data_IF_492353818084
#
_entry.id   IF_492353818084
#
_cell.length_a   1.000
_cell.length_b   1.000
_cell.length_c   1.000
_cell.angle_alpha   90.00
_cell.angle_beta   90.00
_cell.angle_gamma   90.00
#
_symmetry.space_group_name_H-M   'P 1'
#
loop_
_entity.id
_entity.type
_entity.pdbx_description
1 polymer ?
#
# COMPACT_ATOMS: atom_id res chain seq x y z
N UNK A 1 -1.33 27.89 -25.93
CA UNK A 1 -1.43 26.83 -25.41
C UNK A 1 -1.95 26.40 -24.19
N UNK A 2 -2.90 26.70 -22.99
CA UNK A 2 -3.31 26.33 -21.95
C UNK A 2 -2.70 25.46 -21.54
N UNK A 3 -1.87 24.80 -20.30
CA UNK A 3 -2.01 23.73 -19.28
C UNK A 3 -2.72 23.99 -18.34
N UNK A 4 -3.68 23.27 -18.09
CA UNK A 4 -4.42 22.69 -17.51
C UNK A 4 -3.84 21.79 -16.49
N UNK A 5 -3.69 22.47 -15.51
CA UNK A 5 -2.81 21.74 -14.09
C UNK A 5 -4.25 21.26 -13.16
N UNK A 6 -4.59 20.09 -13.19
CA UNK A 6 -5.46 19.72 -12.34
C UNK A 6 -4.83 18.87 -11.07
N UNK A 7 -5.14 19.99 -10.23
CA UNK A 7 -4.43 20.20 -8.50
C UNK A 7 -5.62 19.17 -7.97
N UNK A 8 -5.73 17.36 -7.80
CA UNK A 8 -6.69 16.87 -6.54
C UNK A 8 -6.51 16.24 -5.84
N UNK A 9 -6.27 17.27 -4.37
CA UNK A 9 -6.44 16.98 -3.27
C UNK A 9 -5.83 15.44 -3.13
N UNK A 10 -4.35 15.43 -1.97
CA UNK A 10 -4.42 14.75 -1.74
C UNK A 10 -4.63 14.58 0.03
N UNK A 11 -5.56 14.04 0.27
CA UNK A 11 -6.06 13.89 1.32
C UNK A 11 -6.64 12.08 1.25
N UNK A 12 -5.90 11.42 1.70
CA UNK A 12 -6.20 9.82 2.78
C UNK A 12 -4.28 9.41 2.89
N UNK A 13 -4.36 9.12 4.26
CA UNK A 13 -3.09 8.89 5.17
C UNK A 13 -2.17 10.06 5.54
N UNK A 14 -2.71 10.45 6.62
CA UNK A 14 -1.76 11.07 7.47
C UNK A 14 -1.88 9.92 8.78
N UNK A 15 -0.58 9.38 8.47
CA UNK A 15 -0.52 8.36 10.00
C UNK A 15 0.61 9.49 10.65
N UNK A 16 0.01 9.89 11.65
CA UNK A 16 1.09 10.69 12.83
C UNK A 16 1.88 9.60 13.12
N UNK A 17 2.77 9.47 13.26
CA UNK A 17 4.50 8.86 14.31
C UNK A 17 4.99 10.18 14.53
N UNK A 18 4.76 11.10 15.37
CA UNK A 18 5.76 12.26 15.72
C UNK A 18 6.13 11.75 17.01
N UNK A 19 7.17 11.26 17.06
CA UNK A 19 7.97 10.92 18.79
C UNK A 19 9.69 11.57 18.40
N UNK A 20 9.70 13.05 18.62
CA UNK A 20 10.65 13.61 19.52
C UNK A 20 12.44 13.86 18.45
N UNK A 21 12.36 15.07 18.26
CA UNK A 21 13.76 15.18 17.73
C UNK A 21 15.20 15.11 18.67
N UNK A 22 16.00 14.63 17.94
CA UNK A 22 17.32 14.87 18.62
C UNK A 22 18.37 15.84 17.33
N UNK A 23 18.66 16.85 18.34
CA UNK A 23 19.53 18.10 17.62
C UNK A 23 21.00 17.28 16.56
N UNK A 24 21.18 16.92 15.45
CA UNK A 24 22.12 17.10 14.75
C UNK A 24 21.93 18.03 13.60
N UNK A 25 23.34 19.34 13.57
CA UNK A 25 22.91 19.98 12.89
C UNK A 25 23.74 19.43 11.63
N UNK A 26 23.22 18.92 10.42
CA UNK A 26 23.74 18.52 8.75
C UNK A 26 23.37 19.43 8.03
N UNK A 27 23.62 20.64 7.41
CA UNK A 27 23.36 21.63 7.05
C UNK A 27 23.78 20.84 5.55
N UNK A 28 23.03 19.78 4.79
CA UNK A 28 23.02 19.40 3.58
C UNK A 28 21.66 19.01 2.96
N UNK A 29 21.53 20.34 2.26
CA UNK A 29 20.38 19.94 0.87
C UNK A 29 21.04 20.44 -0.63
N UNK A 30 22.08 19.09 -1.33
CA UNK A 30 22.14 19.78 -2.35
C UNK A 30 21.02 18.64 -3.11
N UNK A 31 20.07 18.49 -3.89
CA UNK A 31 19.42 17.61 -5.27
C UNK A 31 18.86 16.99 -4.18
N UNK A 32 17.14 16.19 -3.46
CA UNK A 32 16.89 15.25 -3.18
C UNK A 32 16.47 14.57 -4.51
N UNK A 33 17.43 14.11 -5.32
CA UNK A 33 17.69 13.22 -6.33
C UNK A 33 15.74 12.31 -6.32
N UNK A 34 14.88 12.44 -6.89
CA UNK A 34 13.64 11.53 -6.96
C UNK A 34 13.83 10.48 -6.29
N UNK A 35 13.67 10.21 -4.91
CA UNK A 35 13.93 8.42 -4.75
C UNK A 35 12.90 7.72 -4.93
N UNK A 36 13.36 6.59 -6.24
CA UNK A 36 12.62 6.09 -7.25
C UNK A 36 12.48 4.49 -6.37
N UNK A 37 11.60 4.09 -6.07
CA UNK A 37 11.34 2.75 -5.89
C UNK A 37 10.98 2.91 -3.89
N UNK A 38 11.46 1.30 -3.70
CA UNK A 38 10.70 1.49 -2.20
C UNK A 38 12.17 1.14 -1.19
N UNK A 39 12.18 2.37 -0.20
CA UNK A 39 13.50 2.67 0.18
C UNK A 39 13.03 2.23 1.82
N UNK A 40 13.94 1.68 2.36
CA UNK A 40 13.36 1.96 4.22
C UNK A 40 15.12 1.87 4.74
N UNK A 41 14.86 2.98 5.63
CA UNK A 41 16.43 3.08 6.42
C UNK A 41 16.92 2.13 7.42
N UNK A 42 17.66 1.17 7.64
CA UNK A 42 17.70 0.38 8.65
C UNK A 42 18.76 1.41 10.15
N UNK A 43 17.54 1.23 11.05
CA UNK A 43 17.70 1.61 12.06
C UNK A 43 18.35 0.82 13.17
N UNK A 44 19.39 1.16 13.71
CA UNK A 44 19.75 0.46 15.44
C UNK A 44 20.10 -1.40 14.74
N UNK A 45 20.90 -0.93 13.53
CA UNK A 45 20.91 -2.33 12.90
C UNK A 45 20.16 -3.15 12.33
N UNK A 46 19.33 -3.21 12.98
CA UNK A 46 18.02 -4.06 12.79
C UNK A 46 17.62 -4.23 11.01
N UNK A 47 18.32 -5.29 10.48
CA UNK A 47 18.12 -5.51 9.19
C UNK A 47 16.58 -6.25 8.94
N UNK A 48 16.25 -7.31 9.81
CA UNK A 48 15.48 -7.67 9.81
C UNK A 48 14.15 -7.27 9.75
N UNK A 49 13.77 -6.12 10.28
CA UNK A 49 13.30 -4.75 10.92
C UNK A 49 13.16 -4.23 9.92
N UNK A 50 14.20 -3.68 8.80
CA UNK A 50 14.03 -2.95 7.57
C UNK A 50 13.22 -3.93 6.39
N UNK A 51 13.98 -4.94 6.85
CA UNK A 51 13.37 -5.85 5.35
C UNK A 51 11.81 -5.81 5.48
N UNK A 52 10.83 -6.78 6.94
CA UNK A 52 9.56 -6.47 7.05
C UNK A 52 9.26 -5.48 6.48
N UNK A 53 9.21 -4.28 7.10
CA UNK A 53 9.05 -2.80 6.60
C UNK A 53 9.24 -2.68 5.00
N UNK A 54 10.40 -3.22 4.44
CA UNK A 54 10.35 -2.88 3.10
C UNK A 54 9.16 -4.02 2.02
N UNK A 55 9.36 -5.33 2.43
CA UNK A 55 8.36 -6.24 2.09
C UNK A 55 6.63 -5.78 2.29
N UNK A 56 6.15 -5.38 3.32
CA UNK A 56 5.29 -4.36 3.76
C UNK A 56 4.86 -3.20 2.60
N UNK A 57 5.70 -2.35 2.66
CA UNK A 57 5.45 -1.22 1.62
C UNK A 57 5.74 -1.71 0.00
N UNK A 58 6.58 -2.89 -0.15
CA UNK A 58 6.36 -3.44 -1.25
C UNK A 58 4.72 -4.05 -1.62
N UNK A 59 4.25 -4.74 -0.69
CA UNK A 59 2.74 -5.14 -0.94
C UNK A 59 2.03 -4.08 -0.72
N UNK A 60 1.83 -2.76 -0.28
CA UNK A 60 0.99 -1.78 -0.25
C UNK A 60 0.82 -0.90 -1.10
N UNK A 61 2.09 -0.51 -1.76
CA UNK A 61 2.25 -0.03 -3.15
C UNK A 61 1.96 -0.85 -4.19
N UNK A 62 0.94 -2.34 -4.39
CA UNK A 62 0.97 -3.38 -5.24
C UNK A 62 1.63 -3.73 -6.36
N UNK A 63 3.08 -3.50 -5.56
CA UNK A 63 4.05 -4.06 -6.29
C UNK A 63 4.19 -5.44 -6.46
N UNK A 64 4.06 -5.99 -5.39
CA UNK A 64 4.01 -7.91 -4.98
C UNK A 64 3.15 -8.21 -6.28
N UNK A 65 2.11 -7.41 -6.50
CA UNK A 65 1.39 -8.13 -7.33
C UNK A 65 1.36 -8.18 -8.87
N UNK A 66 1.83 -6.69 -9.10
CA UNK A 66 2.46 -6.48 -10.57
C UNK A 66 3.70 -7.60 -10.90
N UNK A 67 4.62 -7.64 -10.37
CA UNK A 67 5.85 -8.54 -10.65
C UNK A 67 5.23 -9.66 -10.78
N UNK A 68 4.01 -10.06 -9.85
CA UNK A 68 3.18 -11.91 -10.32
C UNK A 68 2.54 -11.83 -11.67
N UNK A 69 2.25 -10.47 -11.84
CA UNK A 69 1.62 -10.33 -12.98
C UNK A 69 2.16 -10.62 -14.18
N UNK A 70 3.31 -9.50 -13.80
CA UNK A 70 4.68 -9.68 -15.26
C UNK A 70 5.07 -10.70 -15.52
N UNK A 71 5.27 -11.46 -14.70
CA UNK A 71 6.08 -12.36 -14.61
C UNK A 71 7.87 -12.40 -14.29
N UNK A 72 7.78 -11.46 -13.51
CA UNK A 72 9.18 -11.22 -13.09
C UNK A 72 9.62 -12.09 -11.82
N UNK A 73 8.85 -12.78 -11.24
CA UNK A 73 8.95 -13.97 -10.02
C UNK A 73 9.02 -15.14 -11.05
N UNK A 74 10.07 -15.87 -11.28
CA UNK A 74 10.17 -16.73 -12.61
C UNK A 74 9.57 -17.69 -12.34
N UNK A 75 9.22 -18.31 -13.55
CA UNK A 75 8.43 -19.42 -13.79
C UNK A 75 6.80 -19.97 -13.45
N UNK A 76 5.71 -19.22 -13.15
CA UNK A 76 4.77 -19.70 -12.98
C UNK A 76 3.53 -19.01 -14.04
N UNK A 77 3.92 -17.68 -14.69
CA UNK A 77 3.59 -17.19 -15.83
C UNK A 77 3.07 -17.44 -17.57
N UNK A 78 3.77 -18.36 -17.38
CA UNK A 78 4.00 -19.03 -18.93
C UNK A 78 2.79 -19.93 -19.00
N UNK A 79 2.04 -20.16 -18.68
CA UNK A 79 1.00 -21.51 -18.78
C UNK A 79 -0.68 -20.82 -19.46
N UNK A 80 -0.75 -19.62 -19.02
CA UNK A 80 -2.23 -19.30 -19.15
C UNK A 80 -3.03 -17.98 -19.89
N UNK A 81 -2.87 -17.35 -20.92
CA UNK A 81 -3.38 -16.35 -21.59
C UNK A 81 -4.67 -16.35 -21.14
N UNK A 82 -5.14 -15.03 -19.94
CA UNK A 82 -6.39 -15.07 -19.54
C UNK A 82 -7.04 -13.88 -20.69
N UNK A 83 -8.18 -14.54 -21.07
CA UNK A 83 -9.08 -13.34 -21.83
C UNK A 83 -9.74 -12.11 -21.43
N UNK A 84 -9.71 -11.43 -21.88
CA UNK A 84 -10.23 -9.78 -21.26
C UNK A 84 -11.81 -10.22 -20.58
N UNK A 85 -12.37 -11.26 -21.12
CA UNK A 85 -14.02 -11.29 -20.82
C UNK A 85 -13.93 -12.36 -19.35
N UNK A 86 -12.64 -13.43 -19.07
CA UNK A 86 -12.43 -13.48 -17.87
C UNK A 86 -11.44 -12.55 -17.00
N UNK A 87 -10.55 -11.11 -17.09
CA UNK A 87 -10.11 -10.54 -16.50
C UNK A 87 -10.80 -9.55 -16.27
N UNK A 88 -12.04 -9.62 -16.94
CA UNK A 88 -13.32 -8.33 -16.27
C UNK A 88 -13.66 -8.85 -15.51
N UNK A 89 -14.84 -10.29 -15.35
CA UNK A 89 -14.94 -11.08 -14.60
C UNK A 89 -14.20 -11.21 -12.99
N UNK A 90 -13.22 -11.50 -12.87
CA UNK A 90 -12.51 -11.71 -12.27
C UNK A 90 -11.92 -9.68 -10.96
N UNK A 91 -12.22 -9.22 -11.89
CA UNK A 91 -12.01 -8.12 -11.49
C UNK A 91 -13.26 -6.84 -10.81
N UNK A 92 -14.18 -7.61 -11.18
CA UNK A 92 -16.11 -7.85 -10.61
C UNK A 92 -15.94 -8.33 -9.75
N UNK A 93 -15.66 -9.61 -10.00
CA UNK A 93 -15.33 -10.81 -8.37
C UNK A 93 -14.98 -10.53 -7.48
N UNK A 94 -13.83 -9.88 -7.16
CA UNK A 94 -12.43 -9.25 -6.12
C UNK A 94 -13.39 -7.53 -5.68
N UNK A 95 -13.90 -6.79 -6.18
CA UNK A 95 -14.94 -5.50 -6.02
C UNK A 95 -15.89 -6.25 -5.08
N UNK A 96 -16.64 -7.08 -5.67
CA UNK A 96 -18.03 -7.67 -4.63
C UNK A 96 -17.25 -8.35 -3.40
N UNK A 97 -16.27 -8.68 -3.36
CA UNK A 97 -15.66 -9.75 -2.59
C UNK A 97 -15.20 -8.57 -1.33
N UNK A 98 -14.82 -7.85 -1.51
CA UNK A 98 -14.07 -6.11 -1.11
C UNK A 98 -15.55 -5.92 0.15
N UNK A 99 -16.88 -5.36 -1.37
CA UNK A 99 -17.70 -4.51 -0.67
C UNK A 99 -18.53 -5.69 0.43
N UNK A 100 -18.61 -6.92 -0.05
CA UNK A 100 -19.17 -7.79 0.95
C UNK A 100 -18.22 -7.68 2.64
N UNK A 101 -17.10 -7.61 2.59
CA UNK A 101 -15.99 -7.77 3.59
C UNK A 101 -16.15 -6.50 4.03
N UNK A 102 -16.36 -5.61 3.56
CA UNK A 102 -16.75 -4.00 4.61
C UNK A 102 -17.84 -4.32 5.10
N UNK A 103 -19.06 -4.27 4.15
CA UNK A 103 -20.27 -4.66 4.86
C UNK A 103 -19.98 -5.26 6.34
N UNK A 104 -19.52 -6.58 6.36
CA UNK A 104 -19.70 -7.36 7.23
C UNK A 104 -18.81 -6.72 8.27
N UNK A 105 -17.26 -6.00 8.17
CA UNK A 105 -16.73 -5.59 8.88
C UNK A 105 -17.71 -4.48 9.55
N UNK A 106 -18.49 -3.62 9.01
CA UNK A 106 -19.19 -3.15 9.52
C UNK A 106 -20.15 -3.56 10.13
N UNK A 107 -20.84 -4.80 10.33
CA UNK A 107 -22.09 -5.22 11.07
C UNK A 107 -21.27 -6.02 12.33
N UNK A 108 -19.93 -6.73 12.84
CA UNK A 108 -19.23 -7.04 13.37
C UNK A 108 -18.91 -5.73 14.14
N UNK A 109 -18.56 -4.62 13.58
CA UNK A 109 -17.92 -3.14 14.61
C UNK A 109 -19.14 -2.53 15.37
N UNK A 110 -20.88 -2.82 14.83
CA UNK A 110 -21.98 -2.67 15.50
C UNK A 110 -21.77 -3.37 16.47
N UNK A 111 -21.88 -5.10 16.02
CA UNK A 111 -21.65 -6.00 17.27
C UNK A 111 -21.30 -5.62 18.38
N UNK A 112 -19.70 -5.06 18.29
CA UNK A 112 -18.86 -5.64 19.44
C UNK A 112 -19.36 -4.21 20.53
N UNK A 113 -19.68 -2.98 19.27
CA UNK A 113 -19.99 -2.03 19.91
C UNK A 113 -20.87 -2.10 20.81
N UNK A 114 -22.13 -2.72 20.42
CA UNK A 114 -23.16 -3.21 21.43
C UNK A 114 -22.88 -3.97 22.82
N UNK A 115 -22.45 -5.08 22.35
CA UNK A 115 -21.61 -6.00 23.25
C UNK A 115 -20.72 -5.07 24.40
N UNK A 116 -19.55 -4.33 23.98
CA UNK A 116 -19.22 -2.93 24.98
C UNK A 116 -19.82 -2.39 25.52
N UNK A 117 -20.61 -1.92 25.27
CA UNK A 117 -21.81 -0.97 25.83
C UNK A 117 -22.56 -1.09 27.26
N UNK A 118 -22.51 -2.74 27.28
CA UNK A 118 -23.31 -3.26 28.19
C UNK A 118 -24.76 -3.49 27.93
N UNK A 119 -25.53 -3.66 26.79
CA UNK A 119 -26.38 -3.81 26.55
C UNK A 119 -26.84 -5.10 25.74
#
# INVERSE_FOLDING_TARGET
>A
MYRITRNLASHFFSSSNSTITSRSSNAFLPHAHQRRGIMVKVVDGNVELALAQMTRKMRDSGMENLLKKKGYFERWMCEHHVKDSKRKYVNRRTIQYRIRNQELFKTLRTLLAKQMSGH
#
